data_IF_189755398431
#
_entry.id   IF_189755398431
#
_cell.length_a   1.000
_cell.length_b   1.000
_cell.length_c   1.000
_cell.angle_alpha   90.00
_cell.angle_beta   90.00
_cell.angle_gamma   90.00
#
_symmetry.space_group_name_H-M   'P 1'
#
loop_
_entity.id
_entity.type
_entity.pdbx_description
1 polymer ?
2 water ?
#
# COMPACT_ATOMS: atom_id res chain seq x y z
N UNK A 4 17.22 -24.60 -5.70
CA UNK A 4 15.99 -23.88 -5.26
C UNK A 4 16.21 -22.38 -5.13
N UNK A 5 15.35 -21.57 -5.76
CA UNK A 5 15.38 -20.10 -5.60
C UNK A 5 14.28 -19.63 -4.64
N UNK A 6 14.49 -18.46 -4.08
CA UNK A 6 13.50 -17.76 -3.27
C UNK A 6 12.57 -16.96 -4.19
N UNK A 7 11.28 -17.23 -4.10
CA UNK A 7 10.24 -16.46 -4.82
C UNK A 7 9.45 -15.57 -3.86
N UNK A 8 9.30 -14.30 -4.21
CA UNK A 8 8.51 -13.35 -3.43
C UNK A 8 7.18 -13.16 -4.11
N UNK A 9 6.11 -12.98 -3.34
CA UNK A 9 4.79 -12.82 -3.96
C UNK A 9 3.99 -11.74 -3.25
N UNK A 10 3.08 -11.13 -4.02
CA UNK A 10 1.97 -10.35 -3.52
C UNK A 10 0.70 -11.01 -4.02
N UNK A 11 -0.18 -11.39 -3.10
CA UNK A 11 -1.41 -12.10 -3.40
C UNK A 11 -2.61 -11.19 -3.14
N UNK A 12 -3.52 -11.13 -4.11
CA UNK A 12 -4.77 -10.42 -3.99
C UNK A 12 -5.93 -11.30 -4.45
N UNK A 13 -7.15 -10.81 -4.25
CA UNK A 13 -8.34 -11.42 -4.86
C UNK A 13 -8.35 -11.10 -6.35
N UNK A 14 -9.03 -11.97 -7.11
CA UNK A 14 -9.15 -11.79 -8.56
C UNK A 14 -9.95 -10.59 -8.86
N UNK A 15 -10.95 -10.34 -8.04
CA UNK A 15 -11.77 -9.15 -8.23
C UNK A 15 -10.87 -7.92 -8.14
N UNK A 16 -10.08 -7.83 -7.08
CA UNK A 16 -9.22 -6.65 -6.92
C UNK A 16 -8.14 -6.51 -8.03
N UNK A 17 -7.36 -7.55 -8.27
CA UNK A 17 -6.21 -7.45 -9.16
C UNK A 17 -6.53 -7.70 -10.63
N UNK A 18 -7.66 -8.32 -10.94
CA UNK A 18 -8.04 -8.47 -12.34
C UNK A 18 -9.09 -7.47 -12.77
N UNK A 19 -9.98 -7.05 -11.87
CA UNK A 19 -11.09 -6.16 -12.28
C UNK A 19 -10.89 -4.72 -11.80
N UNK A 20 -10.60 -4.50 -10.53
CA UNK A 20 -10.55 -3.13 -10.04
C UNK A 20 -9.22 -2.45 -10.34
N UNK A 21 -8.12 -3.19 -10.23
CA UNK A 21 -6.81 -2.57 -10.43
C UNK A 21 -5.95 -3.48 -11.34
N UNK A 22 -6.37 -3.63 -12.59
CA UNK A 22 -5.73 -4.64 -13.45
C UNK A 22 -4.28 -4.22 -13.80
N UNK A 23 -3.38 -5.19 -13.63
CA UNK A 23 -1.94 -5.02 -13.74
C UNK A 23 -1.35 -5.49 -15.07
N UNK A 24 -2.15 -5.94 -16.03
CA UNK A 24 -1.54 -6.47 -17.26
C UNK A 24 -0.57 -5.49 -17.95
N UNK A 25 -0.93 -4.21 -18.05
CA UNK A 25 -0.03 -3.21 -18.68
C UNK A 25 1.20 -2.91 -17.87
N UNK A 26 1.06 -2.86 -16.56
CA UNK A 26 2.24 -2.73 -15.71
C UNK A 26 3.25 -3.83 -16.06
N UNK A 27 2.78 -5.07 -16.14
CA UNK A 27 3.68 -6.20 -16.38
C UNK A 27 4.28 -6.17 -17.78
N UNK A 28 3.43 -5.88 -18.74
CA UNK A 28 3.85 -5.72 -20.12
C UNK A 28 4.91 -4.65 -20.38
N UNK A 29 4.75 -3.47 -19.77
CA UNK A 29 5.71 -2.41 -19.91
C UNK A 29 7.02 -2.82 -19.25
N UNK A 30 6.94 -3.55 -18.13
CA UNK A 30 8.12 -4.07 -17.52
C UNK A 30 8.83 -5.13 -18.39
N UNK A 31 8.05 -5.93 -19.14
CA UNK A 31 8.64 -6.89 -20.05
C UNK A 31 9.34 -6.13 -21.18
N UNK A 32 8.77 -5.03 -21.60
CA UNK A 32 9.34 -4.24 -22.66
C UNK A 32 10.67 -3.64 -22.16
N UNK A 33 10.71 -3.09 -20.93
CA UNK A 33 12.01 -2.57 -20.40
C UNK A 33 13.06 -3.62 -20.25
N UNK A 34 12.65 -4.84 -19.90
CA UNK A 34 13.61 -5.92 -19.80
C UNK A 34 14.10 -6.29 -21.18
N UNK A 35 13.21 -6.33 -22.17
CA UNK A 35 13.67 -6.62 -23.53
C UNK A 35 14.74 -5.65 -24.06
N UNK A 36 14.49 -4.38 -23.80
CA UNK A 36 15.41 -3.31 -24.13
C UNK A 36 16.87 -3.57 -23.69
N UNK A 37 17.07 -4.19 -22.54
CA UNK A 37 18.40 -4.45 -21.98
C UNK A 37 18.72 -5.92 -22.02
N UNK A 38 17.93 -6.72 -22.74
CA UNK A 38 18.21 -8.13 -22.80
C UNK A 38 18.32 -8.75 -21.43
N UNK A 39 17.40 -8.40 -20.54
CA UNK A 39 17.32 -8.99 -19.20
C UNK A 39 16.34 -10.16 -19.21
N UNK A 40 16.69 -11.25 -18.53
CA UNK A 40 15.81 -12.40 -18.39
C UNK A 40 14.56 -12.08 -17.51
N UNK A 41 13.37 -12.39 -18.02
CA UNK A 41 12.18 -12.10 -17.30
C UNK A 41 12.16 -12.92 -16.02
N UNK A 42 12.04 -12.19 -14.89
CA UNK A 42 12.02 -12.76 -13.53
C UNK A 42 10.80 -12.30 -12.71
N UNK A 43 9.64 -12.16 -13.37
CA UNK A 43 8.37 -11.84 -12.69
C UNK A 43 7.18 -12.36 -13.49
N UNK A 44 6.09 -12.68 -12.82
CA UNK A 44 4.93 -13.32 -13.48
C UNK A 44 3.61 -13.01 -12.74
N UNK A 45 2.51 -13.09 -13.47
CA UNK A 45 1.18 -13.19 -12.85
C UNK A 45 0.71 -14.64 -12.92
N UNK A 46 0.34 -15.19 -11.77
CA UNK A 46 -0.21 -16.52 -11.65
C UNK A 46 -1.63 -16.42 -11.06
N UNK A 47 -2.62 -16.82 -11.86
CA UNK A 47 -3.99 -16.85 -11.43
C UNK A 47 -4.27 -18.14 -10.67
N UNK A 48 -4.85 -17.98 -9.47
CA UNK A 48 -5.17 -19.09 -8.57
C UNK A 48 -3.98 -20.00 -8.33
N UNK A 49 -2.90 -19.43 -7.78
CA UNK A 49 -1.63 -20.13 -7.69
C UNK A 49 -1.66 -21.43 -6.92
N UNK A 50 -1.10 -22.47 -7.51
CA UNK A 50 -0.97 -23.72 -6.78
C UNK A 50 0.04 -23.61 -5.63
N UNK A 51 0.95 -22.64 -5.63
CA UNK A 51 1.85 -22.52 -4.46
C UNK A 51 1.15 -22.35 -3.10
N UNK A 52 -0.10 -21.90 -3.12
CA UNK A 52 -0.81 -21.56 -1.91
C UNK A 52 -1.35 -22.82 -1.22
N UNK A 53 -1.38 -23.95 -1.93
CA UNK A 53 -1.70 -25.23 -1.29
C UNK A 53 -0.54 -25.87 -0.57
N UNK A 54 0.64 -25.24 -0.59
CA UNK A 54 1.80 -25.81 0.11
C UNK A 54 1.62 -25.79 1.63
N UNK A 55 1.94 -26.91 2.31
CA UNK A 55 1.81 -26.95 3.78
C UNK A 55 2.37 -25.70 4.50
N UNK A 56 3.55 -25.23 4.09
CA UNK A 56 4.15 -24.06 4.76
C UNK A 56 3.52 -22.69 4.45
N UNK A 57 2.51 -22.64 3.60
CA UNK A 57 1.78 -21.40 3.30
C UNK A 57 0.34 -21.50 3.78
N UNK A 58 0.09 -22.42 4.71
CA UNK A 58 -1.26 -22.73 5.19
C UNK A 58 -1.93 -21.52 5.80
N UNK A 59 -1.14 -20.72 6.52
CA UNK A 59 -1.63 -19.49 7.12
C UNK A 59 -2.11 -18.46 6.12
N UNK A 60 -1.32 -18.27 5.06
CA UNK A 60 -1.68 -17.34 4.01
C UNK A 60 -2.91 -17.88 3.27
N UNK A 61 -2.97 -19.20 3.10
CA UNK A 61 -4.17 -19.83 2.49
C UNK A 61 -5.41 -19.55 3.32
N UNK A 62 -5.28 -19.60 4.64
CA UNK A 62 -6.40 -19.29 5.55
C UNK A 62 -6.86 -17.84 5.40
N UNK A 63 -5.92 -16.92 5.28
CA UNK A 63 -6.23 -15.50 5.15
C UNK A 63 -6.70 -15.10 3.73
N UNK A 64 -6.43 -15.90 2.72
CA UNK A 64 -6.59 -15.42 1.34
C UNK A 64 -8.02 -15.48 0.83
N UNK A 65 -8.42 -14.56 -0.05
CA UNK A 65 -9.73 -14.70 -0.68
C UNK A 65 -9.85 -15.98 -1.50
N UNK A 66 -11.08 -16.43 -1.73
CA UNK A 66 -11.30 -17.76 -2.27
C UNK A 66 -10.79 -17.80 -3.70
N UNK A 67 -11.03 -16.73 -4.45
CA UNK A 67 -10.60 -16.63 -5.83
C UNK A 67 -9.48 -15.59 -5.85
N UNK A 68 -8.27 -16.05 -6.12
CA UNK A 68 -7.05 -15.24 -5.86
C UNK A 68 -6.07 -15.27 -7.02
N UNK A 69 -5.04 -14.43 -6.93
CA UNK A 69 -4.08 -14.21 -8.01
C UNK A 69 -2.86 -13.52 -7.43
N UNK A 70 -1.67 -13.94 -7.86
CA UNK A 70 -0.44 -13.40 -7.35
C UNK A 70 0.46 -12.81 -8.42
N UNK A 71 1.17 -11.76 -8.03
CA UNK A 71 2.34 -11.34 -8.73
C UNK A 71 3.54 -11.99 -8.02
N UNK A 72 4.33 -12.75 -8.78
CA UNK A 72 5.46 -13.49 -8.23
C UNK A 72 6.74 -13.05 -8.93
N UNK A 73 7.86 -13.01 -8.20
CA UNK A 73 9.13 -12.51 -8.72
C UNK A 73 10.28 -12.97 -7.85
N UNK A 74 11.42 -13.25 -8.45
CA UNK A 74 12.65 -13.50 -7.68
C UNK A 74 13.33 -12.21 -7.25
N UNK A 75 12.83 -11.08 -7.73
CA UNK A 75 13.31 -9.77 -7.31
C UNK A 75 12.40 -9.17 -6.22
N UNK A 76 12.86 -9.25 -4.98
CA UNK A 76 12.21 -8.73 -3.79
C UNK A 76 11.75 -7.30 -3.91
N UNK A 77 12.62 -6.42 -4.42
CA UNK A 77 12.25 -4.99 -4.52
C UNK A 77 11.12 -4.75 -5.52
N UNK A 78 10.97 -5.60 -6.54
CA UNK A 78 9.79 -5.46 -7.38
C UNK A 78 8.52 -5.68 -6.55
N UNK A 79 8.57 -6.68 -5.70
CA UNK A 79 7.36 -7.08 -4.96
C UNK A 79 7.04 -6.02 -3.88
N UNK A 80 8.08 -5.46 -3.30
CA UNK A 80 7.94 -4.34 -2.38
C UNK A 80 7.25 -3.22 -3.12
N UNK A 81 7.70 -2.95 -4.34
CA UNK A 81 7.02 -1.96 -5.13
C UNK A 81 5.54 -2.32 -5.40
N UNK A 82 5.24 -3.57 -5.72
CA UNK A 82 3.81 -3.95 -5.99
C UNK A 82 2.97 -3.72 -4.72
N UNK A 83 3.48 -4.17 -3.59
CA UNK A 83 2.85 -4.00 -2.27
C UNK A 83 2.61 -2.50 -1.97
N UNK A 84 3.63 -1.67 -2.16
CA UNK A 84 3.45 -0.23 -1.95
C UNK A 84 2.42 0.34 -2.89
N UNK A 85 2.37 -0.12 -4.12
CA UNK A 85 1.47 0.48 -5.09
C UNK A 85 0.05 0.03 -4.87
N UNK A 86 -0.15 -1.21 -4.47
CA UNK A 86 -1.48 -1.79 -4.43
C UNK A 86 -2.17 -1.69 -3.06
N UNK A 87 -1.37 -1.88 -2.00
CA UNK A 87 -1.82 -1.96 -0.58
C UNK A 87 -2.58 -3.21 -0.21
N UNK A 88 -3.70 -3.45 -0.87
CA UNK A 88 -4.59 -4.51 -0.43
C UNK A 88 -4.03 -5.82 -0.95
N UNK A 89 -2.99 -6.33 -0.29
CA UNK A 89 -2.38 -7.61 -0.66
C UNK A 89 -1.76 -8.34 0.52
N UNK A 90 -1.66 -9.66 0.37
CA UNK A 90 -0.84 -10.47 1.23
C UNK A 90 0.51 -10.65 0.56
N UNK A 91 1.58 -10.67 1.35
CA UNK A 91 2.88 -10.87 0.79
C UNK A 91 3.64 -11.89 1.58
N UNK A 92 4.70 -12.40 0.96
CA UNK A 92 5.44 -13.47 1.56
C UNK A 92 6.43 -14.00 0.54
N UNK A 93 7.02 -15.15 0.86
CA UNK A 93 8.07 -15.73 0.08
C UNK A 93 8.07 -17.22 0.27
N UNK A 94 8.73 -17.93 -0.62
CA UNK A 94 8.86 -19.37 -0.52
C UNK A 94 10.01 -19.83 -1.41
N UNK A 95 10.28 -21.13 -1.34
CA UNK A 95 11.34 -21.72 -2.11
C UNK A 95 10.81 -22.81 -3.01
N UNK A 96 11.37 -22.87 -4.20
CA UNK A 96 10.94 -23.79 -5.22
C UNK A 96 12.13 -24.04 -6.17
N UNK A 97 12.14 -25.21 -6.84
CA UNK A 97 11.11 -26.23 -6.68
C UNK A 97 11.34 -27.17 -5.48
N UNK A 98 10.25 -27.75 -5.00
CA UNK A 98 10.26 -28.62 -3.85
C UNK A 98 9.16 -29.63 -4.09
N UNK A 99 8.98 -30.56 -3.14
CA UNK A 99 7.91 -31.53 -3.27
C UNK A 99 6.57 -30.86 -3.11
N UNK A 100 6.46 -29.99 -2.11
CA UNK A 100 5.25 -29.19 -1.89
C UNK A 100 4.99 -28.19 -3.01
N UNK A 101 6.05 -27.55 -3.53
CA UNK A 101 5.88 -26.60 -4.62
C UNK A 101 6.73 -27.01 -5.82
N UNK A 102 6.24 -27.97 -6.63
CA UNK A 102 7.03 -28.39 -7.79
C UNK A 102 7.21 -27.25 -8.81
N UNK A 103 6.13 -26.58 -9.17
CA UNK A 103 6.17 -25.48 -10.13
C UNK A 103 5.66 -24.17 -9.48
N UNK A 104 6.56 -23.22 -9.24
CA UNK A 104 6.12 -22.03 -8.56
C UNK A 104 5.11 -21.23 -9.36
N UNK A 105 5.06 -21.41 -10.67
CA UNK A 105 4.15 -20.67 -11.51
C UNK A 105 2.87 -21.42 -11.87
N UNK A 106 2.68 -22.61 -11.30
CA UNK A 106 1.50 -23.42 -11.67
C UNK A 106 0.20 -22.82 -11.15
N UNK A 107 -0.81 -22.79 -12.03
CA UNK A 107 -2.14 -22.38 -11.64
C UNK A 107 -3.05 -23.57 -11.33
N UNK A 108 -3.83 -23.47 -10.25
CA UNK A 108 -4.91 -24.45 -9.98
C UNK A 108 -6.09 -24.33 -10.92
N UNK A 109 -6.23 -23.17 -11.54
CA UNK A 109 -7.40 -22.84 -12.33
C UNK A 109 -7.14 -23.25 -13.78
N UNK B 3 -15.11 20.35 17.41
CA UNK B 3 -16.37 19.85 16.71
C UNK B 3 -16.22 18.80 15.60
N UNK B 4 -15.02 18.55 15.14
CA UNK B 4 -14.76 17.41 14.23
C UNK B 4 -13.54 16.67 14.65
N UNK B 5 -13.46 15.40 14.29
CA UNK B 5 -12.22 14.70 14.51
C UNK B 5 -11.82 13.99 13.22
N UNK B 6 -10.55 13.60 13.16
CA UNK B 6 -10.06 12.78 12.09
C UNK B 6 -10.19 11.32 12.55
N UNK B 7 -10.94 10.54 11.76
CA UNK B 7 -11.06 9.10 11.99
C UNK B 7 -10.10 8.36 11.03
N UNK B 8 -9.43 7.30 11.53
CA UNK B 8 -8.57 6.43 10.73
C UNK B 8 -9.23 5.06 10.66
N UNK B 9 -9.13 4.38 9.52
CA UNK B 9 -9.80 3.08 9.40
C UNK B 9 -8.90 2.09 8.67
N UNK B 10 -9.14 0.82 8.96
CA UNK B 10 -8.64 -0.30 8.19
C UNK B 10 -9.87 -1.06 7.75
N UNK B 11 -10.00 -1.30 6.46
CA UNK B 11 -11.20 -1.94 5.90
C UNK B 11 -10.85 -3.33 5.42
N UNK B 12 -11.68 -4.31 5.76
CA UNK B 12 -11.47 -5.71 5.41
C UNK B 12 -12.77 -6.25 4.87
N UNK B 13 -12.70 -7.42 4.25
CA UNK B 13 -13.90 -8.20 3.95
C UNK B 13 -14.38 -8.77 5.29
N UNK B 14 -15.67 -9.08 5.40
CA UNK B 14 -16.20 -9.69 6.62
C UNK B 14 -15.77 -11.13 6.80
N UNK B 15 -15.63 -11.85 5.69
CA UNK B 15 -15.14 -13.22 5.74
C UNK B 15 -13.75 -13.25 6.42
N UNK B 16 -12.85 -12.37 5.97
CA UNK B 16 -11.50 -12.25 6.55
C UNK B 16 -11.51 -11.85 8.03
N UNK B 17 -12.24 -10.80 8.40
CA UNK B 17 -12.07 -10.20 9.74
C UNK B 17 -12.91 -10.84 10.83
N UNK B 18 -14.10 -11.31 10.45
CA UNK B 18 -14.94 -12.07 11.36
C UNK B 18 -14.49 -13.56 11.39
N UNK B 19 -13.26 -13.81 10.95
CA UNK B 19 -12.55 -15.07 11.13
C UNK B 19 -11.06 -14.80 11.49
N UNK B 20 -10.87 -13.85 12.41
CA UNK B 20 -9.57 -13.50 12.97
C UNK B 20 -9.79 -13.34 14.48
N UNK B 21 -9.85 -14.48 15.14
CA UNK B 21 -10.23 -14.54 16.56
C UNK B 21 -9.21 -13.92 17.53
N UNK B 22 -7.88 -14.15 17.33
CA UNK B 22 -6.89 -13.53 18.26
C UNK B 22 -6.88 -12.00 18.24
N UNK B 23 -7.28 -11.42 17.10
CA UNK B 23 -7.37 -9.97 16.91
C UNK B 23 -8.60 -9.36 17.62
N UNK B 24 -9.73 -10.05 17.55
CA UNK B 24 -10.98 -9.65 18.29
C UNK B 24 -10.81 -9.76 19.79
N UNK B 25 -9.86 -10.59 20.19
CA UNK B 25 -9.59 -10.79 21.57
C UNK B 25 -8.74 -9.60 22.01
N UNK B 26 -7.87 -9.10 21.11
CA UNK B 26 -7.09 -7.89 21.41
C UNK B 26 -8.03 -6.70 21.68
N UNK B 27 -9.14 -6.63 20.95
CA UNK B 27 -10.16 -5.61 21.11
C UNK B 27 -10.95 -5.63 22.41
N UNK B 28 -11.32 -6.83 22.84
CA UNK B 28 -12.09 -6.99 24.07
C UNK B 28 -11.17 -6.63 25.20
N UNK B 29 -9.93 -7.08 25.09
CA UNK B 29 -8.90 -6.77 26.05
C UNK B 29 -8.67 -5.27 26.17
N UNK B 30 -8.71 -4.58 25.02
CA UNK B 30 -8.46 -3.15 24.96
C UNK B 30 -9.61 -2.42 25.63
N UNK B 31 -10.87 -2.85 25.36
CA UNK B 31 -12.01 -2.31 26.02
C UNK B 31 -11.87 -2.45 27.56
N UNK B 32 -11.40 -3.60 28.00
CA UNK B 32 -11.19 -3.89 29.40
C UNK B 32 -10.07 -3.00 29.98
N UNK B 33 -8.95 -2.85 29.29
CA UNK B 33 -7.88 -1.92 29.75
C UNK B 33 -8.38 -0.49 29.83
N UNK B 34 -9.26 -0.07 28.89
CA UNK B 34 -9.82 1.26 28.93
C UNK B 34 -10.72 1.46 30.11
N UNK B 35 -11.52 0.46 30.41
CA UNK B 35 -12.40 0.58 31.60
C UNK B 35 -11.52 0.70 32.84
N UNK B 36 -10.48 -0.11 32.95
CA UNK B 36 -9.63 -0.01 34.16
C UNK B 36 -9.13 1.44 34.41
N UNK B 37 -8.79 2.17 33.33
CA UNK B 37 -8.21 3.51 33.42
C UNK B 37 -9.26 4.59 33.32
N UNK B 38 -10.54 4.21 33.35
CA UNK B 38 -11.66 5.11 33.09
C UNK B 38 -11.38 6.05 31.92
N UNK B 39 -10.93 5.44 30.83
CA UNK B 39 -10.66 6.15 29.63
C UNK B 39 -11.80 5.87 28.62
N UNK B 40 -12.14 6.88 27.84
CA UNK B 40 -13.31 6.78 26.98
C UNK B 40 -12.89 5.98 25.76
N UNK B 41 -13.75 5.07 25.32
CA UNK B 41 -13.45 4.25 24.14
C UNK B 41 -13.37 5.09 22.83
N UNK B 42 -12.28 4.90 22.08
CA UNK B 42 -11.98 5.64 20.85
C UNK B 42 -11.56 4.69 19.67
N UNK B 43 -12.17 3.51 19.63
CA UNK B 43 -11.93 2.53 18.58
C UNK B 43 -13.18 1.69 18.48
N UNK B 44 -13.57 1.31 17.28
CA UNK B 44 -14.82 0.61 17.04
C UNK B 44 -14.68 -0.29 15.84
N UNK B 45 -15.47 -1.34 15.83
CA UNK B 45 -15.62 -2.20 14.67
C UNK B 45 -17.00 -1.90 14.11
N UNK B 46 -17.04 -1.48 12.85
CA UNK B 46 -18.26 -1.11 12.17
C UNK B 46 -18.45 -2.03 10.96
N UNK B 47 -19.60 -2.70 10.91
CA UNK B 47 -19.95 -3.59 9.79
C UNK B 47 -20.63 -2.79 8.69
N UNK B 48 -20.14 -2.93 7.45
CA UNK B 48 -20.70 -2.23 6.32
C UNK B 48 -20.79 -0.73 6.57
N UNK B 49 -19.65 -0.12 6.86
CA UNK B 49 -19.67 1.28 7.22
C UNK B 49 -20.32 2.15 6.13
N UNK B 50 -21.24 3.01 6.56
CA UNK B 50 -21.83 4.02 5.70
C UNK B 50 -20.82 5.02 5.20
N UNK B 51 -19.75 5.26 5.97
CA UNK B 51 -18.75 6.22 5.53
C UNK B 51 -18.16 5.78 4.17
N UNK B 52 -18.22 4.51 3.86
CA UNK B 52 -17.62 4.03 2.63
C UNK B 52 -18.32 4.66 1.39
N UNK B 53 -19.60 5.00 1.52
CA UNK B 53 -20.36 5.65 0.44
C UNK B 53 -20.13 7.17 0.32
N UNK B 54 -19.36 7.77 1.21
CA UNK B 54 -19.04 9.20 1.07
C UNK B 54 -18.19 9.53 -0.19
N UNK B 55 -18.51 10.63 -0.89
CA UNK B 55 -17.80 11.09 -2.09
C UNK B 55 -16.28 11.01 -2.01
N UNK B 56 -15.69 11.51 -0.92
CA UNK B 56 -14.24 11.50 -0.75
C UNK B 56 -13.62 10.09 -0.58
N UNK B 57 -14.45 9.07 -0.37
CA UNK B 57 -13.99 7.70 -0.26
C UNK B 57 -14.43 6.84 -1.42
N UNK B 58 -14.69 7.45 -2.58
CA UNK B 58 -15.14 6.67 -3.75
C UNK B 58 -14.03 5.70 -4.24
N UNK B 59 -12.77 6.13 -4.18
CA UNK B 59 -11.64 5.27 -4.56
C UNK B 59 -11.60 3.99 -3.71
N UNK B 60 -11.61 4.17 -2.38
CA UNK B 60 -11.56 3.04 -1.46
C UNK B 60 -12.73 2.09 -1.72
N UNK B 61 -13.89 2.65 -2.03
CA UNK B 61 -15.12 1.88 -2.18
C UNK B 61 -15.02 1.03 -3.43
N UNK B 62 -14.53 1.65 -4.49
CA UNK B 62 -14.17 0.92 -5.71
C UNK B 62 -13.36 -0.35 -5.35
N UNK B 63 -12.26 -0.18 -4.61
CA UNK B 63 -11.30 -1.28 -4.35
C UNK B 63 -11.75 -2.33 -3.32
N UNK B 64 -12.82 -2.04 -2.61
CA UNK B 64 -13.18 -2.80 -1.42
C UNK B 64 -14.00 -4.02 -1.78
N UNK B 65 -13.97 -5.04 -0.92
CA UNK B 65 -14.86 -6.18 -1.09
C UNK B 65 -16.32 -5.82 -0.83
N UNK B 66 -17.24 -6.59 -1.42
CA UNK B 66 -18.68 -6.33 -1.41
C UNK B 66 -19.21 -6.33 0.01
N UNK B 67 -18.77 -7.28 0.82
CA UNK B 67 -19.19 -7.41 2.20
C UNK B 67 -17.99 -7.05 3.07
N UNK B 68 -18.02 -5.82 3.59
CA UNK B 68 -16.87 -5.27 4.26
C UNK B 68 -17.18 -4.87 5.69
N UNK B 69 -16.11 -4.62 6.44
CA UNK B 69 -16.16 -4.24 7.86
C UNK B 69 -14.90 -3.41 8.17
N UNK B 70 -15.04 -2.31 8.94
CA UNK B 70 -13.88 -1.48 9.29
C UNK B 70 -13.61 -1.50 10.77
N UNK B 71 -12.30 -1.40 11.09
CA UNK B 71 -11.88 -1.03 12.39
C UNK B 71 -11.56 0.43 12.25
N UNK B 72 -12.14 1.25 13.13
CA UNK B 72 -12.05 2.70 13.07
C UNK B 72 -11.56 3.27 14.42
N UNK B 73 -10.72 4.28 14.40
CA UNK B 73 -10.24 4.89 15.66
C UNK B 73 -9.82 6.30 15.40
N UNK B 74 -9.90 7.15 16.43
CA UNK B 74 -9.28 8.48 16.41
C UNK B 74 -7.83 8.41 16.79
N UNK B 75 -7.36 7.22 17.15
CA UNK B 75 -5.94 7.03 17.50
C UNK B 75 -5.23 6.40 16.30
N UNK B 76 -4.34 7.18 15.70
CA UNK B 76 -3.75 6.79 14.43
C UNK B 76 -2.78 5.64 14.60
N UNK B 77 -1.95 5.70 15.64
CA UNK B 77 -1.03 4.60 15.91
C UNK B 77 -1.79 3.26 16.02
N UNK B 78 -2.98 3.27 16.58
CA UNK B 78 -3.75 2.03 16.69
C UNK B 78 -4.06 1.39 15.34
N UNK B 79 -4.44 2.20 14.35
CA UNK B 79 -4.74 1.72 13.00
C UNK B 79 -3.47 1.31 12.25
N UNK B 80 -2.37 2.01 12.51
CA UNK B 80 -1.07 1.57 12.01
C UNK B 80 -0.81 0.14 12.45
N UNK B 81 -1.07 -0.11 13.73
CA UNK B 81 -0.85 -1.47 14.23
C UNK B 81 -1.87 -2.43 13.61
N UNK B 82 -3.14 -2.05 13.61
CA UNK B 82 -4.16 -2.93 12.97
C UNK B 82 -3.73 -3.33 11.53
N UNK B 83 -3.32 -2.36 10.72
CA UNK B 83 -2.80 -2.62 9.39
C UNK B 83 -1.61 -3.63 9.37
N UNK B 84 -0.60 -3.42 10.21
CA UNK B 84 0.59 -4.28 10.16
C UNK B 84 0.28 -5.68 10.72
N UNK B 85 -0.69 -5.78 11.61
CA UNK B 85 -1.02 -7.07 12.14
C UNK B 85 -1.91 -7.85 11.15
N UNK B 86 -2.87 -7.17 10.55
CA UNK B 86 -3.82 -7.85 9.68
C UNK B 86 -3.22 -7.97 8.29
N UNK B 87 -2.44 -6.98 7.87
CA UNK B 87 -1.86 -6.96 6.54
C UNK B 87 -2.89 -6.78 5.41
N UNK B 88 -3.88 -7.67 5.31
CA UNK B 88 -4.82 -7.63 4.16
C UNK B 88 -6.00 -6.70 4.41
N UNK B 89 -5.74 -5.40 4.32
CA UNK B 89 -6.73 -4.37 4.59
C UNK B 89 -6.45 -3.17 3.75
N UNK B 90 -7.49 -2.38 3.52
CA UNK B 90 -7.36 -1.04 2.94
C UNK B 90 -7.48 -0.03 4.08
N UNK B 91 -6.69 1.05 4.03
CA UNK B 91 -6.70 2.03 5.07
C UNK B 91 -6.79 3.42 4.49
N UNK B 92 -7.16 4.37 5.35
CA UNK B 92 -7.31 5.76 4.97
C UNK B 92 -7.82 6.55 6.16
N UNK B 93 -8.23 7.79 5.92
CA UNK B 93 -8.79 8.65 6.98
C UNK B 93 -9.89 9.55 6.46
N UNK B 94 -10.67 10.10 7.38
CA UNK B 94 -11.70 11.06 7.04
C UNK B 94 -12.09 11.85 8.29
N UNK B 95 -12.84 12.91 8.03
CA UNK B 95 -13.18 13.90 9.02
C UNK B 95 -14.65 13.76 9.25
N UNK B 96 -15.07 13.92 10.49
CA UNK B 96 -16.50 13.79 10.82
C UNK B 96 -16.75 14.33 12.20
N UNK B 97 -18.01 14.68 12.51
CA UNK B 97 -19.17 14.60 11.58
C UNK B 97 -19.17 15.72 10.52
N UNK B 98 -19.73 15.41 9.34
CA UNK B 98 -19.81 16.30 8.18
C UNK B 98 -21.11 15.94 7.49
N UNK B 99 -21.50 16.67 6.44
CA UNK B 99 -22.76 16.36 5.71
C UNK B 99 -22.67 15.00 5.02
N UNK B 100 -21.51 14.71 4.43
CA UNK B 100 -21.24 13.43 3.81
C UNK B 100 -21.19 12.28 4.85
N UNK B 101 -20.63 12.57 6.04
CA UNK B 101 -20.50 11.56 7.10
C UNK B 101 -21.09 12.09 8.40
N UNK B 102 -22.43 12.14 8.49
CA UNK B 102 -23.08 12.58 9.73
C UNK B 102 -22.65 11.73 10.94
N UNK B 103 -22.51 10.42 10.76
CA UNK B 103 -22.09 9.52 11.85
C UNK B 103 -21.00 8.50 11.42
N UNK B 104 -19.78 8.62 11.96
CA UNK B 104 -18.76 7.70 11.48
C UNK B 104 -19.02 6.23 11.74
N UNK B 105 -19.92 5.90 12.67
CA UNK B 105 -20.14 4.51 13.04
C UNK B 105 -21.40 3.90 12.47
N UNK B 106 -22.07 4.61 11.58
CA UNK B 106 -23.31 4.08 11.02
C UNK B 106 -22.98 2.83 10.22
N UNK B 107 -23.78 1.79 10.43
CA UNK B 107 -23.70 0.56 9.68
C UNK B 107 -24.78 0.57 8.59
N UNK B 108 -24.48 -0.01 7.42
CA UNK B 108 -25.52 -0.29 6.43
C UNK B 108 -26.06 -1.72 6.58
N UNK B 109 -25.97 -2.30 7.77
CA UNK B 109 -26.29 -3.72 7.93
C UNK B 109 -26.79 -4.06 9.33
N UNK C 3 31.37 -9.23 25.84
CA UNK C 3 30.64 -8.25 26.82
C UNK C 3 29.75 -7.18 26.19
N UNK C 4 30.07 -6.75 24.98
CA UNK C 4 29.16 -5.86 24.27
C UNK C 4 28.08 -6.63 23.53
N UNK C 5 26.85 -6.14 23.60
CA UNK C 5 25.78 -6.68 22.76
C UNK C 5 25.74 -5.91 21.44
N UNK C 6 25.22 -6.59 20.44
CA UNK C 6 24.92 -5.99 19.19
C UNK C 6 23.49 -5.45 19.22
N UNK C 7 23.38 -4.14 18.95
CA UNK C 7 22.10 -3.45 18.82
C UNK C 7 21.81 -3.22 17.34
N UNK C 8 20.62 -3.63 16.91
CA UNK C 8 20.18 -3.47 15.55
C UNK C 8 19.18 -2.35 15.56
N UNK C 9 19.14 -1.59 14.48
CA UNK C 9 18.28 -0.42 14.44
C UNK C 9 17.63 -0.23 13.10
N UNK C 10 16.43 0.38 13.13
CA UNK C 10 15.77 0.95 11.94
C UNK C 10 15.63 2.43 12.18
N UNK C 11 16.24 3.22 11.32
CA UNK C 11 16.26 4.66 11.48
C UNK C 11 15.37 5.36 10.43
N UNK C 12 14.63 6.34 10.87
CA UNK C 12 13.67 7.00 10.00
C UNK C 12 13.65 8.46 10.30
N UNK C 13 12.95 9.21 9.48
CA UNK C 13 12.67 10.62 9.82
C UNK C 13 11.56 10.69 10.88
N UNK C 14 11.59 11.75 11.69
CA UNK C 14 10.54 12.05 12.66
C UNK C 14 9.19 12.30 11.99
N UNK C 15 9.23 12.95 10.84
CA UNK C 15 8.06 13.08 10.01
C UNK C 15 7.45 11.69 9.75
N UNK C 16 8.25 10.77 9.21
CA UNK C 16 7.74 9.43 8.83
C UNK C 16 7.23 8.60 10.03
N UNK C 17 8.08 8.44 11.02
CA UNK C 17 7.84 7.50 12.10
C UNK C 17 7.04 8.07 13.24
N UNK C 18 7.02 9.40 13.46
CA UNK C 18 6.18 10.01 14.48
C UNK C 18 4.83 10.53 13.96
N UNK C 19 4.71 10.80 12.67
CA UNK C 19 3.49 11.44 12.19
C UNK C 19 2.78 10.63 11.13
N UNK C 20 3.49 10.14 10.14
CA UNK C 20 2.82 9.30 9.12
C UNK C 20 2.49 7.88 9.56
N UNK C 21 3.43 7.23 10.26
CA UNK C 21 3.26 5.83 10.73
C UNK C 21 3.65 5.71 12.21
N UNK C 22 2.91 6.40 13.08
CA UNK C 22 3.26 6.39 14.47
C UNK C 22 3.27 4.95 14.96
N UNK C 23 4.34 4.59 15.67
CA UNK C 23 4.66 3.19 15.93
C UNK C 23 4.38 2.74 17.36
N UNK C 24 3.85 3.63 18.19
CA UNK C 24 3.78 3.32 19.60
C UNK C 24 2.88 2.12 19.92
N UNK C 25 1.77 1.97 19.20
CA UNK C 25 0.90 0.83 19.43
C UNK C 25 1.53 -0.49 19.00
N UNK C 26 2.34 -0.47 17.95
CA UNK C 26 3.12 -1.66 17.57
C UNK C 26 4.04 -2.12 18.73
N UNK C 27 4.68 -1.15 19.39
CA UNK C 27 5.56 -1.45 20.48
C UNK C 27 4.79 -1.93 21.70
N UNK C 28 3.67 -1.28 22.02
CA UNK C 28 2.82 -1.70 23.14
C UNK C 28 2.37 -3.15 22.96
N UNK C 29 1.93 -3.49 21.76
CA UNK C 29 1.41 -4.84 21.52
C UNK C 29 2.52 -5.85 21.70
N UNK C 30 3.73 -5.48 21.29
CA UNK C 30 4.89 -6.31 21.48
C UNK C 30 5.22 -6.43 22.97
N UNK C 31 5.10 -5.35 23.73
CA UNK C 31 5.30 -5.48 25.18
C UNK C 31 4.26 -6.43 25.83
N UNK C 32 3.04 -6.34 25.38
CA UNK C 32 1.98 -7.24 25.87
C UNK C 32 2.38 -8.69 25.60
N UNK C 33 2.85 -8.99 24.39
CA UNK C 33 3.20 -10.36 23.97
C UNK C 33 4.37 -10.91 24.77
N UNK C 34 5.30 -10.03 25.14
CA UNK C 34 6.44 -10.41 25.99
C UNK C 34 5.92 -10.69 27.42
N UNK C 35 5.06 -9.85 27.93
CA UNK C 35 4.46 -10.15 29.25
C UNK C 35 3.77 -11.54 29.30
N UNK C 36 3.02 -11.86 28.26
CA UNK C 36 2.30 -13.14 28.21
C UNK C 36 3.28 -14.30 28.40
N UNK C 37 4.49 -14.16 27.85
CA UNK C 37 5.56 -15.14 27.99
C UNK C 37 6.60 -14.81 29.06
N UNK C 38 6.33 -13.89 29.97
CA UNK C 38 7.34 -13.45 30.96
C UNK C 38 8.74 -13.17 30.39
N UNK C 39 8.80 -12.56 29.21
CA UNK C 39 10.08 -12.20 28.58
C UNK C 39 10.39 -10.72 28.81
N UNK C 40 11.65 -10.41 29.09
CA UNK C 40 12.05 -9.03 29.38
C UNK C 40 12.20 -8.25 28.07
N UNK C 41 11.75 -7.01 28.09
CA UNK C 41 11.68 -6.19 26.89
C UNK C 41 13.09 -5.89 26.37
N UNK C 42 13.28 -6.11 25.07
CA UNK C 42 14.58 -5.88 24.43
C UNK C 42 14.49 -5.09 23.12
N UNK C 43 13.64 -4.05 23.15
CA UNK C 43 13.38 -3.18 22.00
C UNK C 43 12.84 -1.85 22.51
N UNK C 44 13.08 -0.81 21.73
CA UNK C 44 12.86 0.54 22.21
C UNK C 44 12.76 1.50 21.05
N UNK C 45 12.06 2.60 21.27
CA UNK C 45 12.06 3.70 20.31
C UNK C 45 13.00 4.75 20.93
N UNK C 46 13.92 5.27 20.16
CA UNK C 46 14.83 6.32 20.64
C UNK C 46 14.74 7.51 19.65
N UNK C 47 14.12 8.61 20.07
CA UNK C 47 14.03 9.80 19.23
C UNK C 47 15.41 10.50 19.22
N UNK C 48 15.90 10.87 18.03
CA UNK C 48 17.18 11.60 17.88
C UNK C 48 18.32 10.88 18.59
N UNK C 49 18.59 9.63 18.20
CA UNK C 49 19.47 8.82 19.01
C UNK C 49 20.93 9.31 19.01
N UNK C 50 21.55 9.26 20.18
CA UNK C 50 22.94 9.72 20.33
C UNK C 50 23.88 8.82 19.59
N UNK C 51 23.51 7.53 19.48
CA UNK C 51 24.35 6.55 18.86
C UNK C 51 24.75 6.88 17.43
N UNK C 52 23.96 7.73 16.79
CA UNK C 52 24.18 8.06 15.39
C UNK C 52 25.43 8.99 15.21
N UNK C 53 25.87 9.59 16.33
CA UNK C 53 27.05 10.46 16.34
C UNK C 53 28.38 9.72 16.52
N UNK C 54 28.36 8.42 16.76
CA UNK C 54 29.59 7.66 16.82
C UNK C 54 30.32 7.68 15.49
N UNK C 55 31.66 7.77 15.51
CA UNK C 55 32.49 7.75 14.28
C UNK C 55 32.19 6.59 13.36
N UNK C 56 31.97 5.42 13.95
CA UNK C 56 31.78 4.21 13.14
C UNK C 56 30.46 4.19 12.39
N UNK C 57 29.56 5.11 12.71
CA UNK C 57 28.25 5.15 12.05
C UNK C 57 28.15 6.37 11.16
N UNK C 58 29.29 6.90 10.74
CA UNK C 58 29.35 8.17 10.01
C UNK C 58 28.58 8.11 8.69
N UNK C 59 28.78 7.05 7.92
CA UNK C 59 27.99 6.92 6.68
C UNK C 59 26.48 6.87 6.92
N UNK C 60 26.04 6.26 8.02
CA UNK C 60 24.61 6.26 8.34
C UNK C 60 24.10 7.67 8.67
N UNK C 61 24.86 8.39 9.47
CA UNK C 61 24.51 9.78 9.78
C UNK C 61 24.54 10.66 8.52
N UNK C 62 25.51 10.43 7.65
CA UNK C 62 25.54 11.22 6.40
C UNK C 62 24.26 10.97 5.61
N UNK C 63 23.78 9.74 5.54
CA UNK C 63 22.52 9.41 4.82
C UNK C 63 21.20 9.74 5.53
N UNK C 64 21.21 10.02 6.83
CA UNK C 64 19.97 10.12 7.58
C UNK C 64 19.30 11.48 7.52
N UNK C 65 17.98 11.50 7.73
CA UNK C 65 17.27 12.74 7.95
C UNK C 65 17.83 13.54 9.12
N UNK C 66 17.62 14.85 9.05
CA UNK C 66 18.17 15.79 10.01
C UNK C 66 17.50 15.55 11.35
N UNK C 67 16.18 15.38 11.33
CA UNK C 67 15.43 14.99 12.52
C UNK C 67 14.96 13.55 12.33
N UNK C 68 15.44 12.70 13.24
CA UNK C 68 15.32 11.27 13.07
C UNK C 68 14.99 10.54 14.36
N UNK C 69 14.70 9.25 14.24
CA UNK C 69 14.18 8.42 15.32
C UNK C 69 14.46 7.02 14.91
N UNK C 70 14.80 6.18 15.88
CA UNK C 70 15.09 4.79 15.62
C UNK C 70 14.26 3.86 16.47
N UNK C 71 13.99 2.68 15.91
CA UNK C 71 13.53 1.53 16.67
C UNK C 71 14.75 0.69 16.87
N UNK C 72 15.06 0.37 18.12
CA UNK C 72 16.30 -0.32 18.41
C UNK C 72 16.00 -1.64 19.08
N UNK C 73 16.79 -2.66 18.76
CA UNK C 73 16.63 -3.94 19.46
C UNK C 73 17.85 -4.81 19.42
N UNK C 74 18.08 -5.56 20.50
CA UNK C 74 19.07 -6.62 20.52
C UNK C 74 18.52 -7.88 19.81
N UNK C 75 17.25 -7.84 19.38
CA UNK C 75 16.62 -8.95 18.59
C UNK C 75 16.58 -8.60 17.11
N UNK C 76 17.47 -9.18 16.33
CA UNK C 76 17.64 -8.79 14.93
C UNK C 76 16.41 -9.05 14.03
N UNK C 77 15.79 -10.21 14.22
CA UNK C 77 14.58 -10.56 13.47
C UNK C 77 13.47 -9.50 13.65
N UNK C 78 13.43 -8.86 14.81
CA UNK C 78 12.46 -7.76 14.98
C UNK C 78 12.76 -6.58 14.04
N UNK C 79 14.00 -6.17 13.98
CA UNK C 79 14.40 -5.07 13.12
C UNK C 79 14.19 -5.46 11.64
N UNK C 80 14.44 -6.73 11.30
CA UNK C 80 14.15 -7.24 9.95
C UNK C 80 12.64 -7.08 9.66
N UNK C 81 11.81 -7.40 10.63
CA UNK C 81 10.40 -7.20 10.48
C UNK C 81 10.01 -5.73 10.37
N UNK C 82 10.59 -4.85 11.19
CA UNK C 82 10.31 -3.43 11.05
C UNK C 82 10.54 -2.92 9.62
N UNK C 83 11.64 -3.37 9.01
CA UNK C 83 11.99 -2.95 7.64
C UNK C 83 10.96 -3.46 6.61
N UNK C 84 10.57 -4.72 6.71
CA UNK C 84 9.46 -5.24 5.89
C UNK C 84 8.18 -4.46 6.10
N UNK C 85 7.88 -4.09 7.34
CA UNK C 85 6.59 -3.51 7.65
C UNK C 85 6.50 -2.10 7.15
N UNK C 86 7.57 -1.33 7.27
CA UNK C 86 7.50 0.11 7.03
C UNK C 86 8.24 0.55 5.76
N UNK C 87 9.24 -0.25 5.39
CA UNK C 87 10.06 0.00 4.23
C UNK C 87 10.98 1.25 4.21
N UNK C 88 10.50 2.42 4.61
CA UNK C 88 11.28 3.67 4.46
C UNK C 88 12.14 3.93 5.69
N UNK C 89 13.01 2.97 6.01
CA UNK C 89 13.92 3.09 7.13
C UNK C 89 15.29 2.67 6.64
N UNK C 90 16.34 3.25 7.22
CA UNK C 90 17.68 2.68 7.08
C UNK C 90 17.94 1.75 8.25
N UNK C 91 18.52 0.58 7.98
CA UNK C 91 18.91 -0.33 9.03
C UNK C 91 20.42 -0.53 9.17
N UNK C 92 20.84 -0.88 10.37
CA UNK C 92 22.23 -1.23 10.63
C UNK C 92 22.39 -1.82 12.01
N UNK C 93 23.61 -1.78 12.51
CA UNK C 93 23.93 -2.32 13.80
C UNK C 93 25.15 -1.60 14.42
N UNK C 94 25.27 -1.74 15.74
CA UNK C 94 26.43 -1.22 16.46
C UNK C 94 26.56 -1.96 17.79
N UNK C 95 27.76 -1.90 18.36
CA UNK C 95 28.08 -2.53 19.62
C UNK C 95 28.17 -1.47 20.70
N UNK C 96 27.75 -1.83 21.91
CA UNK C 96 27.67 -0.92 23.05
C UNK C 96 27.52 -1.81 24.27
N UNK C 97 27.96 -1.36 25.45
CA UNK C 97 28.57 -0.06 25.75
C UNK C 97 30.02 0.08 25.29
N UNK C 98 30.39 1.28 24.85
CA UNK C 98 31.75 1.58 24.43
C UNK C 98 32.00 3.07 24.72
N UNK C 99 33.27 3.48 24.62
CA UNK C 99 33.60 4.89 24.73
C UNK C 99 32.77 5.73 23.81
N UNK C 100 32.70 5.34 22.53
CA UNK C 100 31.92 6.08 21.53
C UNK C 100 30.40 5.98 21.77
N UNK C 101 29.94 4.84 22.30
CA UNK C 101 28.52 4.63 22.55
C UNK C 101 28.35 4.11 23.96
N UNK C 102 28.38 5.01 24.95
CA UNK C 102 28.25 4.59 26.35
C UNK C 102 26.83 4.17 26.71
N UNK C 103 25.83 4.81 26.08
CA UNK C 103 24.41 4.51 26.36
C UNK C 103 23.68 4.34 25.04
N UNK C 104 23.40 3.09 24.64
CA UNK C 104 22.78 2.86 23.33
C UNK C 104 21.37 3.47 23.16
N UNK C 105 20.70 3.79 24.26
CA UNK C 105 19.36 4.33 24.20
C UNK C 105 19.33 5.82 24.49
N UNK C 106 20.49 6.46 24.64
CA UNK C 106 20.49 7.92 24.88
C UNK C 106 19.84 8.69 23.73
N UNK C 107 19.01 9.65 24.11
CA UNK C 107 18.38 10.55 23.17
C UNK C 107 19.03 11.93 23.19
N UNK C 108 19.13 12.58 22.02
CA UNK C 108 19.43 14.01 21.94
C UNK C 108 18.18 14.87 21.77
N UNK C 109 16.99 14.29 21.89
CA UNK C 109 15.71 15.01 21.72
C UNK C 109 15.48 16.06 22.83
N UNK D 5 -19.84 3.69 -24.12
CA UNK D 5 -18.46 3.23 -23.77
C UNK D 5 -17.98 3.89 -22.48
N UNK D 6 -17.20 3.17 -21.69
CA UNK D 6 -16.56 3.74 -20.51
C UNK D 6 -15.14 4.17 -20.90
N UNK D 7 -14.73 5.36 -20.46
CA UNK D 7 -13.43 5.90 -20.79
C UNK D 7 -12.71 6.16 -19.51
N UNK D 8 -11.50 5.65 -19.39
CA UNK D 8 -10.66 5.96 -18.25
C UNK D 8 -9.68 7.03 -18.68
N UNK D 9 -9.27 7.88 -17.75
CA UNK D 9 -8.46 9.03 -18.09
C UNK D 9 -7.45 9.28 -17.00
N UNK D 10 -6.35 9.88 -17.41
CA UNK D 10 -5.34 10.40 -16.49
C UNK D 10 -5.12 11.81 -16.91
N UNK D 11 -5.20 12.73 -15.94
CA UNK D 11 -5.23 14.18 -16.20
C UNK D 11 -3.99 14.84 -15.63
N UNK D 12 -3.39 15.70 -16.43
CA UNK D 12 -2.11 16.27 -16.07
C UNK D 12 -1.96 17.65 -16.68
N UNK D 13 -0.97 18.37 -16.18
CA UNK D 13 -0.63 19.69 -16.74
C UNK D 13 0.06 19.51 -18.06
N UNK D 14 -0.22 20.41 -18.99
CA UNK D 14 0.49 20.44 -20.25
C UNK D 14 1.99 20.47 -20.06
N UNK D 15 2.42 21.22 -19.05
CA UNK D 15 3.84 21.41 -18.77
C UNK D 15 4.50 20.09 -18.41
N UNK D 16 3.84 19.33 -17.53
CA UNK D 16 4.36 18.04 -17.10
C UNK D 16 4.44 17.03 -18.25
N UNK D 17 3.30 16.81 -18.90
CA UNK D 17 3.14 15.68 -19.81
C UNK D 17 3.76 15.89 -21.18
N UNK D 18 3.60 17.07 -21.75
CA UNK D 18 4.13 17.33 -23.09
C UNK D 18 5.66 17.53 -23.07
N UNK D 19 6.28 17.22 -21.94
CA UNK D 19 7.74 17.16 -21.80
C UNK D 19 8.22 15.89 -21.07
N UNK D 20 7.42 14.82 -21.17
CA UNK D 20 7.84 13.49 -20.77
C UNK D 20 8.13 12.72 -22.05
N UNK D 21 9.35 12.90 -22.58
CA UNK D 21 9.77 12.25 -23.82
C UNK D 21 9.70 10.72 -23.74
N UNK D 22 10.22 10.12 -22.65
CA UNK D 22 10.05 8.68 -22.51
C UNK D 22 8.58 8.24 -22.58
N UNK D 23 7.67 8.94 -21.93
CA UNK D 23 6.24 8.60 -22.02
C UNK D 23 5.62 8.74 -23.45
N UNK D 24 5.78 9.92 -24.09
CA UNK D 24 5.24 10.20 -25.45
C UNK D 24 5.76 9.25 -26.53
N UNK D 25 7.01 8.84 -26.37
CA UNK D 25 7.61 7.80 -27.18
C UNK D 25 6.88 6.50 -26.89
N UNK D 26 6.44 6.28 -25.65
CA UNK D 26 5.67 5.07 -25.36
C UNK D 26 4.36 5.02 -26.17
N UNK D 27 3.71 6.17 -26.38
CA UNK D 27 2.49 6.21 -27.16
C UNK D 27 2.70 5.92 -28.62
N UNK D 28 3.75 6.48 -29.20
CA UNK D 28 4.07 6.32 -30.62
C UNK D 28 4.38 4.85 -30.91
N UNK D 29 5.13 4.22 -30.00
CA UNK D 29 5.42 2.80 -30.02
C UNK D 29 4.13 1.97 -29.93
N UNK D 30 3.19 2.44 -29.13
CA UNK D 30 1.98 1.70 -28.89
C UNK D 30 1.12 1.79 -30.15
N UNK D 31 1.13 2.96 -30.78
CA UNK D 31 0.50 3.11 -32.09
C UNK D 31 1.14 2.18 -33.17
N UNK D 32 2.46 2.17 -33.23
CA UNK D 32 3.21 1.25 -34.09
C UNK D 32 2.93 -0.25 -33.83
N UNK D 33 2.86 -0.67 -32.57
CA UNK D 33 2.52 -2.06 -32.19
C UNK D 33 1.08 -2.43 -32.63
N UNK D 34 0.14 -1.50 -32.42
CA UNK D 34 -1.25 -1.68 -32.83
C UNK D 34 -1.31 -1.80 -34.35
N UNK D 35 -0.54 -0.98 -35.04
CA UNK D 35 -0.51 -1.05 -36.51
C UNK D 35 -0.02 -2.44 -36.98
N UNK D 36 1.05 -2.92 -36.37
CA UNK D 36 1.59 -4.22 -36.73
C UNK D 36 0.56 -5.32 -36.56
N UNK D 37 -0.26 -5.23 -35.53
CA UNK D 37 -1.29 -6.27 -35.28
C UNK D 37 -2.67 -5.95 -35.82
N UNK D 38 -2.77 -4.96 -36.69
CA UNK D 38 -4.03 -4.48 -37.20
C UNK D 38 -5.09 -4.30 -36.12
N UNK D 39 -4.71 -3.72 -34.98
CA UNK D 39 -5.61 -3.55 -33.85
C UNK D 39 -6.11 -2.09 -33.81
N UNK D 40 -7.40 -1.91 -33.56
CA UNK D 40 -8.00 -0.57 -33.47
C UNK D 40 -7.44 0.25 -32.28
N UNK D 41 -7.04 1.48 -32.55
CA UNK D 41 -6.62 2.37 -31.51
C UNK D 41 -7.77 2.66 -30.55
N UNK D 42 -7.51 2.33 -29.28
CA UNK D 42 -8.38 2.56 -28.13
C UNK D 42 -7.70 3.43 -27.03
N UNK D 43 -6.76 4.29 -27.42
CA UNK D 43 -6.09 5.22 -26.47
C UNK D 43 -5.73 6.50 -27.22
N UNK D 44 -5.77 7.63 -26.52
CA UNK D 44 -5.67 8.96 -27.17
C UNK D 44 -5.08 9.97 -26.21
N UNK D 45 -4.35 10.92 -26.77
CA UNK D 45 -3.95 12.09 -26.04
C UNK D 45 -4.89 13.20 -26.43
N UNK D 46 -5.57 13.78 -25.46
CA UNK D 46 -6.49 14.87 -25.71
C UNK D 46 -6.01 16.14 -24.98
N UNK D 47 -5.67 17.15 -25.76
CA UNK D 47 -5.24 18.44 -25.20
C UNK D 47 -6.49 19.27 -24.83
N UNK D 48 -6.49 19.81 -23.61
CA UNK D 48 -7.63 20.53 -23.02
C UNK D 48 -8.94 19.76 -23.20
N UNK D 49 -9.06 18.61 -22.51
CA UNK D 49 -10.27 17.81 -22.68
C UNK D 49 -11.60 18.51 -22.37
N UNK D 50 -12.46 18.60 -23.39
CA UNK D 50 -13.82 19.02 -23.21
C UNK D 50 -14.56 18.25 -22.10
N UNK D 51 -14.34 16.93 -21.99
CA UNK D 51 -15.05 16.16 -20.97
C UNK D 51 -14.88 16.72 -19.57
N UNK D 52 -13.81 17.48 -19.37
CA UNK D 52 -13.53 18.09 -18.09
C UNK D 52 -14.63 19.08 -17.64
N UNK D 53 -15.25 19.77 -18.61
CA UNK D 53 -16.33 20.74 -18.35
C UNK D 53 -17.72 20.10 -18.24
N UNK D 54 -17.78 18.80 -18.04
CA UNK D 54 -19.06 18.15 -17.75
C UNK D 54 -19.39 18.44 -16.29
N UNK D 55 -20.69 18.57 -15.98
CA UNK D 55 -21.10 18.72 -14.59
C UNK D 55 -20.52 17.64 -13.69
N UNK D 56 -20.70 16.38 -14.11
CA UNK D 56 -20.20 15.21 -13.37
C UNK D 56 -18.69 15.22 -13.06
N UNK D 57 -17.90 15.95 -13.85
CA UNK D 57 -16.45 16.05 -13.67
C UNK D 57 -16.04 17.43 -13.16
N UNK D 58 -16.82 17.95 -12.22
CA UNK D 58 -16.60 19.32 -11.73
C UNK D 58 -15.54 19.33 -10.63
N UNK D 59 -15.62 18.36 -9.71
CA UNK D 59 -14.57 18.21 -8.69
C UNK D 59 -13.23 18.08 -9.40
N UNK D 60 -13.22 17.24 -10.44
CA UNK D 60 -12.04 17.06 -11.29
C UNK D 60 -11.48 18.39 -11.80
N UNK D 61 -12.31 19.19 -12.49
CA UNK D 61 -11.82 20.46 -13.03
C UNK D 61 -11.30 21.40 -11.96
N UNK D 62 -11.90 21.34 -10.77
CA UNK D 62 -11.49 22.20 -9.67
C UNK D 62 -10.04 21.92 -9.30
N UNK D 63 -9.78 20.66 -8.91
CA UNK D 63 -8.44 20.22 -8.52
C UNK D 63 -7.44 20.31 -9.67
N UNK D 64 -7.92 20.06 -10.88
CA UNK D 64 -7.06 19.97 -12.07
C UNK D 64 -6.14 21.18 -12.18
N UNK D 65 -4.99 21.03 -12.85
CA UNK D 65 -4.18 22.20 -13.17
C UNK D 65 -4.83 22.99 -14.29
N UNK D 66 -4.27 24.18 -14.55
CA UNK D 66 -4.89 25.21 -15.37
C UNK D 66 -4.92 24.76 -16.82
N UNK D 67 -3.77 24.72 -17.46
CA UNK D 67 -3.71 24.12 -18.79
C UNK D 67 -3.40 22.64 -18.60
N UNK D 68 -4.17 21.82 -19.30
CA UNK D 68 -4.16 20.40 -19.03
C UNK D 68 -4.31 19.56 -20.28
N UNK D 69 -4.15 18.27 -20.07
CA UNK D 69 -4.12 17.30 -21.15
C UNK D 69 -4.45 15.95 -20.54
N UNK D 70 -5.25 15.17 -21.25
CA UNK D 70 -5.58 13.84 -20.77
C UNK D 70 -5.00 12.72 -21.64
N UNK D 71 -4.67 11.62 -21.00
CA UNK D 71 -4.48 10.36 -21.66
C UNK D 71 -5.78 9.65 -21.39
N UNK D 72 -6.48 9.29 -22.45
CA UNK D 72 -7.75 8.59 -22.35
C UNK D 72 -7.65 7.27 -23.05
N UNK D 73 -8.39 6.28 -22.54
CA UNK D 73 -8.47 4.95 -23.12
C UNK D 73 -9.68 4.18 -22.65
N UNK D 74 -10.17 3.29 -23.52
CA UNK D 74 -11.21 2.33 -23.11
C UNK D 74 -10.61 1.08 -22.48
N UNK D 75 -9.28 1.04 -22.36
CA UNK D 75 -8.53 -0.01 -21.65
C UNK D 75 -8.10 0.46 -20.26
N UNK D 76 -8.69 -0.12 -19.24
CA UNK D 76 -8.46 0.33 -17.88
C UNK D 76 -7.03 0.09 -17.42
N UNK D 77 -6.54 -1.12 -17.67
CA UNK D 77 -5.16 -1.48 -17.33
C UNK D 77 -4.11 -0.50 -17.84
N UNK D 78 -4.33 0.07 -19.01
CA UNK D 78 -3.42 1.06 -19.56
C UNK D 78 -3.35 2.28 -18.66
N UNK D 79 -4.52 2.72 -18.19
CA UNK D 79 -4.64 3.91 -17.38
C UNK D 79 -4.13 3.63 -15.96
N UNK D 80 -4.33 2.42 -15.47
CA UNK D 80 -3.67 1.98 -14.24
C UNK D 80 -2.14 2.11 -14.39
N UNK D 81 -1.61 1.73 -15.56
CA UNK D 81 -0.17 1.81 -15.77
C UNK D 81 0.28 3.28 -15.85
N UNK D 82 -0.47 4.10 -16.58
CA UNK D 82 -0.12 5.54 -16.76
C UNK D 82 -0.05 6.28 -15.39
N UNK D 83 -1.06 6.03 -14.57
CA UNK D 83 -1.15 6.47 -13.20
C UNK D 83 0.12 6.06 -12.41
N UNK D 84 0.45 4.79 -12.37
CA UNK D 84 1.62 4.31 -11.62
C UNK D 84 2.93 4.77 -12.23
N UNK D 85 2.96 4.92 -13.54
CA UNK D 85 4.16 5.40 -14.20
C UNK D 85 4.42 6.86 -14.00
N UNK D 86 3.46 7.70 -14.40
CA UNK D 86 3.64 9.16 -14.30
C UNK D 86 3.41 9.68 -12.87
N UNK D 87 2.48 9.04 -12.16
CA UNK D 87 2.21 9.29 -10.73
C UNK D 87 1.47 10.60 -10.42
N UNK D 88 1.92 11.71 -11.01
CA UNK D 88 1.38 13.04 -10.69
C UNK D 88 0.31 13.42 -11.71
N UNK D 89 -0.82 12.74 -11.57
CA UNK D 89 -1.94 12.88 -12.47
C UNK D 89 -3.19 12.60 -11.67
N UNK D 90 -4.32 13.17 -12.11
CA UNK D 90 -5.63 12.74 -11.60
C UNK D 90 -6.23 11.71 -12.53
N UNK D 91 -6.86 10.68 -11.96
CA UNK D 91 -7.56 9.69 -12.76
C UNK D 91 -9.02 9.63 -12.41
N UNK D 92 -9.79 9.04 -13.31
CA UNK D 92 -11.16 8.69 -13.10
C UNK D 92 -11.69 8.06 -14.37
N UNK D 93 -13.01 8.02 -14.48
CA UNK D 93 -13.69 7.56 -15.68
C UNK D 93 -14.93 8.39 -15.99
N UNK D 94 -15.58 8.05 -17.10
CA UNK D 94 -16.84 8.63 -17.49
C UNK D 94 -17.42 7.83 -18.63
N UNK D 95 -18.75 7.86 -18.73
CA UNK D 95 -19.49 7.22 -19.81
C UNK D 95 -19.64 8.25 -20.91
N UNK D 96 -19.63 7.81 -22.15
CA UNK D 96 -19.86 8.70 -23.27
C UNK D 96 -20.18 7.87 -24.49
N UNK D 97 -20.93 8.43 -25.45
CA UNK D 97 -21.61 9.74 -25.40
C UNK D 97 -22.57 9.95 -24.21
N UNK D 98 -22.74 11.21 -23.81
CA UNK D 98 -23.80 11.62 -22.90
C UNK D 98 -24.18 13.05 -23.28
N UNK D 99 -25.18 13.60 -22.61
CA UNK D 99 -25.51 15.01 -22.80
C UNK D 99 -24.33 15.89 -22.42
N UNK D 100 -23.75 15.61 -21.26
CA UNK D 100 -22.60 16.38 -20.76
C UNK D 100 -21.33 16.20 -21.63
N UNK D 101 -21.22 15.05 -22.31
CA UNK D 101 -20.04 14.71 -23.12
C UNK D 101 -20.48 14.10 -24.45
N UNK D 102 -20.88 14.93 -25.42
CA UNK D 102 -21.17 14.46 -26.79
C UNK D 102 -20.06 13.64 -27.44
N UNK D 103 -18.83 14.17 -27.40
CA UNK D 103 -17.63 13.57 -28.02
C UNK D 103 -16.50 13.46 -26.98
N UNK D 104 -16.08 12.23 -26.63
CA UNK D 104 -15.14 12.12 -25.51
C UNK D 104 -13.69 12.57 -25.81
N UNK D 105 -13.36 12.75 -27.08
CA UNK D 105 -11.99 13.07 -27.50
C UNK D 105 -11.85 14.51 -27.96
N UNK D 106 -12.80 15.35 -27.58
CA UNK D 106 -12.86 16.76 -28.01
C UNK D 106 -11.88 17.63 -27.24
N UNK D 107 -11.16 18.48 -27.97
CA UNK D 107 -10.18 19.42 -27.43
C UNK D 107 -10.79 20.83 -27.36
N UNK D 108 -10.39 21.62 -26.37
CA UNK D 108 -10.79 23.03 -26.29
C UNK D 108 -9.74 23.98 -26.90
N UNK D 109 -8.46 23.58 -26.91
CA UNK D 109 -7.37 24.38 -27.50
C UNK D 109 -7.28 24.19 -29.01
#
# INVERSE_FOLDING_TARGET
GSHMATYYYALASQKFLLEEEPFEEVLKERRRDYGEKNKEIDFWQVIQPAFLNAPELAEAKAKAPEKNVAIVSTNKSFIVWVKLALEYVLTGEFEAPSDAIPDPLASLD
GSHMATYYYALASQKFLLEEEPFEEVLKERRRDYGEKNKEIDFWQVIQPAFLNAPELAEAKAKAPEKNVAIVSTNKSFIVWVKLALEYVLTGEFEAPSDAIPDPLASLD
GSHMATYYYALASQKFLLEEEPFEEVLKERRRDYGEKNKEIDFWQVIQPAFLNAPELAEAKAKAPEKNVAIVSTNKSFIVWVKLALEYVLTGEFEAPSDAIPDPLASLD
GSHMATYYYALASQKFLLEEEPFEEVLKERRRDYGEKNKEIDFWQVIQPAFLNAPELAEAKAKAPEKNVAIVSTNKSFIVWVKLALEYVLTGEFEAPSDAIPDPLASLD
#
